data_IF_912298142587
#
_entry.id   IF_912298142587
#
_cell.length_a   1.000
_cell.length_b   1.000
_cell.length_c   1.000
_cell.angle_alpha   90.00
_cell.angle_beta   90.00
_cell.angle_gamma   90.00
#
_symmetry.space_group_name_H-M   'P 1'
#
loop_
_entity.id
_entity.type
_entity.pdbx_description
1 polymer ?
#
# COMPACT_ATOMS: atom_id res chain seq x y z
N UNK A 1 -5.97 47.42 -4.96
CA UNK A 1 -5.05 46.05 -4.54
C UNK A 1 -4.86 46.26 -3.13
N UNK A 2 -4.79 47.39 -2.13
CA UNK A 2 -4.37 47.58 -0.90
C UNK A 2 -5.61 47.76 0.55
N UNK A 3 -6.66 48.36 -0.33
CA UNK A 3 -7.79 48.07 0.51
C UNK A 3 -8.54 47.10 0.60
N UNK A 4 -8.40 45.90 -0.31
CA UNK A 4 -9.02 44.36 -0.47
C UNK A 4 -7.97 43.51 0.57
N UNK A 5 -6.66 43.97 0.72
CA UNK A 5 -5.73 42.82 1.65
C UNK A 5 -5.97 43.64 2.82
N UNK A 6 -6.52 44.55 3.17
CA UNK A 6 -6.67 44.80 4.82
C UNK A 6 -8.42 44.38 5.42
N UNK A 7 -9.19 44.08 4.20
CA UNK A 7 -10.38 43.73 4.55
C UNK A 7 -10.25 42.26 5.05
N UNK A 8 -9.45 41.21 4.17
CA UNK A 8 -9.13 39.89 3.86
C UNK A 8 -8.11 39.63 5.39
N UNK A 9 -7.74 40.38 5.91
CA UNK A 9 -6.46 40.19 6.80
C UNK A 9 -7.85 40.22 8.28
N UNK A 10 -8.28 41.32 8.15
CA UNK A 10 -9.44 41.44 9.57
C UNK A 10 -10.31 40.43 9.72
N UNK A 11 -10.89 40.32 8.98
CA UNK A 11 -11.67 38.99 8.59
C UNK A 11 -11.23 37.94 9.24
N UNK A 12 -9.80 37.46 8.70
CA UNK A 12 -9.25 36.08 8.48
C UNK A 12 -9.11 36.32 10.72
N UNK A 13 -8.47 37.34 11.22
CA UNK A 13 -8.06 37.43 12.87
C UNK A 13 -8.88 37.54 13.76
N UNK A 14 -10.26 38.05 12.82
CA UNK A 14 -11.53 37.80 13.75
C UNK A 14 -12.39 36.71 13.95
N UNK A 15 -12.43 35.62 13.11
CA UNK A 15 -12.57 33.97 12.71
C UNK A 15 -11.61 33.38 13.76
N UNK A 16 -10.23 33.93 13.70
CA UNK A 16 -9.30 33.04 14.54
C UNK A 16 -9.55 33.05 16.03
N UNK A 17 -10.22 34.50 16.28
CA UNK A 17 -10.48 34.56 17.54
C UNK A 17 -11.51 34.55 18.27
N UNK A 18 -12.76 34.18 17.12
CA UNK A 18 -13.98 33.12 17.49
C UNK A 18 -13.82 32.22 17.43
N UNK A 19 -12.72 31.07 17.24
CA UNK A 19 -12.34 29.66 16.95
C UNK A 19 -11.60 29.63 18.25
N UNK A 20 -11.10 30.15 18.67
CA UNK A 20 -10.64 30.14 19.41
C UNK A 20 -10.96 30.22 21.29
N UNK A 21 -11.67 31.03 21.55
CA UNK A 21 -13.12 30.76 22.46
C UNK A 21 -13.89 30.04 22.36
N UNK A 22 -14.54 29.74 21.30
CA UNK A 22 -15.59 28.59 21.21
C UNK A 22 -14.78 27.00 21.77
N UNK A 23 -13.70 27.08 21.02
CA UNK A 23 -12.89 25.86 22.08
C UNK A 23 -12.61 25.67 23.37
N UNK A 24 -12.37 27.35 23.72
CA UNK A 24 -12.34 27.37 25.23
C UNK A 24 -13.47 27.50 26.02
N UNK A 25 -14.61 27.84 25.71
CA UNK A 25 -16.17 27.26 26.20
C UNK A 25 -16.26 25.73 26.15
N UNK A 26 -16.00 25.04 24.90
CA UNK A 26 -15.81 23.58 24.87
C UNK A 26 -15.23 22.83 25.68
N UNK A 27 -13.91 23.63 26.03
CA UNK A 27 -12.64 22.82 26.92
C UNK A 27 -13.34 22.77 28.30
N UNK A 28 -13.72 24.01 28.66
CA UNK A 28 -14.39 24.67 30.33
C UNK A 28 -16.20 23.57 30.59
N UNK A 29 -16.76 23.91 29.47
CA UNK A 29 -17.74 22.69 29.85
C UNK A 29 -17.52 21.53 29.84
N UNK A 30 -16.60 20.77 28.81
CA UNK A 30 -16.18 18.94 29.16
C UNK A 30 -15.35 19.24 30.35
N UNK A 31 -14.62 20.36 31.31
CA UNK A 31 -13.74 19.93 32.31
C UNK A 31 -15.28 19.54 33.32
N UNK A 32 -15.89 20.26 33.33
CA UNK A 32 -17.22 20.97 34.35
C UNK A 32 -17.70 19.50 33.97
N UNK A 33 -18.11 19.19 32.85
CA UNK A 33 -19.40 17.58 33.04
C UNK A 33 -18.31 16.60 33.35
N UNK A 34 -17.02 16.45 33.40
CA UNK A 34 -16.21 15.11 34.16
C UNK A 34 -16.29 15.06 35.41
N UNK A 35 -16.56 16.81 36.36
CA UNK A 35 -16.40 16.80 37.79
C UNK A 35 -17.86 16.33 38.39
N UNK A 36 -19.47 15.97 37.48
CA UNK A 36 -20.41 15.81 37.96
C UNK A 36 -20.30 14.04 38.06
N UNK A 37 -20.11 13.27 36.93
CA UNK A 37 -19.89 11.79 37.28
C UNK A 37 -18.46 10.92 37.34
N UNK A 38 -19.07 11.42 38.90
CA UNK A 38 -18.00 10.57 40.07
C UNK A 38 -18.47 8.74 39.78
N UNK A 39 -17.67 7.88 39.37
CA UNK A 39 -18.05 6.49 39.53
C UNK A 39 -17.07 5.94 40.23
N UNK A 40 -17.29 5.44 41.82
CA UNK A 40 -15.94 5.25 42.18
C UNK A 40 -15.84 3.39 42.05
N UNK A 41 -14.46 2.87 41.69
CA UNK A 41 -14.55 1.34 41.91
C UNK A 41 -13.89 1.20 43.66
N UNK A 42 -14.03 0.34 43.92
CA UNK A 42 -12.92 -0.15 45.35
C UNK A 42 -11.87 -0.83 45.44
N UNK A 43 -11.26 -0.20 45.94
CA UNK A 43 -9.65 -0.45 46.57
C UNK A 43 -9.23 -1.22 47.62
N UNK A 44 -9.23 -2.31 47.72
CA UNK A 44 -9.16 -3.43 49.06
C UNK A 44 -8.16 -2.24 50.31
N UNK A 45 -8.37 -3.17 51.04
CA UNK A 45 -7.85 -2.81 52.65
C UNK A 45 -6.93 -3.42 53.18
N UNK A 46 -5.53 -3.44 53.41
CA UNK A 46 -5.07 -3.73 54.67
C UNK A 46 -3.99 -2.87 55.61
N UNK A 47 -3.52 -3.22 56.61
CA UNK A 47 -3.74 -2.79 58.29
C UNK A 47 -2.98 -1.79 58.17
N UNK A 48 -3.50 -0.58 59.05
CA UNK A 48 -3.06 0.52 60.35
C UNK A 48 -1.24 0.42 60.73
N UNK A 49 -1.17 1.31 60.45
CA UNK A 49 -0.07 2.04 61.54
C UNK A 49 -0.26 3.29 61.77
N UNK A 50 -0.32 4.32 63.03
CA UNK A 50 -0.93 5.17 63.29
C UNK A 50 0.41 6.44 63.90
N UNK A 51 0.33 7.17 63.36
CA UNK A 51 1.04 8.33 64.29
C UNK A 51 0.90 9.82 63.57
N UNK A 52 0.91 11.11 63.98
CA UNK A 52 -0.04 11.59 64.19
C UNK A 52 0.07 13.43 63.88
N UNK A 53 -0.98 14.22 62.76
CA UNK A 53 -0.77 15.88 62.69
C UNK A 53 0.23 16.25 62.02
N UNK A 54 0.11 16.72 61.16
CA UNK A 54 0.53 17.78 60.35
C UNK A 54 -0.28 18.47 59.31
N UNK A 55 -0.77 19.99 59.25
CA UNK A 55 -2.00 20.43 58.29
C UNK A 55 -0.91 20.97 57.21
N UNK A 56 -0.37 20.24 56.03
CA UNK A 56 -0.24 21.40 54.64
C UNK A 56 -0.83 21.12 53.37
N UNK A 57 -1.32 22.29 53.11
CA UNK A 57 -2.40 21.61 51.52
C UNK A 57 -1.82 21.60 50.86
N UNK A 58 -1.43 20.20 50.39
CA UNK A 58 -1.43 19.05 49.14
C UNK A 58 -2.06 19.72 47.66
N UNK A 59 -1.88 20.63 46.81
CA UNK A 59 -2.47 20.29 45.64
C UNK A 59 -2.38 19.34 44.69
N UNK A 60 -3.68 18.53 45.08
CA UNK A 60 -3.80 17.31 43.93
C UNK A 60 -3.05 17.58 42.50
N UNK A 61 -2.50 17.24 42.63
CA UNK A 61 -1.95 16.79 40.88
C UNK A 61 -2.89 15.50 39.78
N UNK A 62 -3.52 16.21 38.86
CA UNK A 62 -4.14 15.38 37.92
C UNK A 62 -3.19 14.39 36.69
N UNK A 63 -3.64 13.71 37.06
CA UNK A 63 -2.57 12.25 36.43
C UNK A 63 -2.74 12.72 34.82
N UNK A 64 -1.65 13.57 34.41
CA UNK A 64 -1.12 13.62 32.88
C UNK A 64 -0.75 11.81 32.21
N UNK A 65 -1.53 11.60 31.94
CA UNK A 65 -1.29 10.27 31.77
C UNK A 65 -0.87 10.24 29.88
N UNK A 66 -1.56 11.16 29.11
CA UNK A 66 -1.67 11.48 28.14
C UNK A 66 -0.57 12.14 27.30
N UNK A 67 0.23 13.37 28.49
CA UNK A 67 1.33 14.03 28.29
C UNK A 67 2.35 13.32 28.58
N UNK A 68 2.67 12.00 28.96
CA UNK A 68 4.06 11.16 29.82
C UNK A 68 4.47 10.36 28.41
N UNK A 69 2.78 10.12 27.84
CA UNK A 69 3.35 8.77 26.34
C UNK A 69 4.11 9.82 25.29
N UNK A 70 3.66 11.42 25.46
CA UNK A 70 4.83 11.88 24.34
C UNK A 70 5.84 12.49 24.54
N UNK A 71 6.54 11.57 25.66
CA UNK A 71 7.76 12.00 26.14
C UNK A 71 8.53 10.43 26.54
N UNK A 72 7.85 9.43 25.82
CA UNK A 72 9.24 8.37 26.17
C UNK A 72 10.10 8.19 24.79
N UNK A 73 10.77 8.69 24.00
CA UNK A 73 11.28 8.89 22.78
C UNK A 73 12.28 9.71 23.45
N UNK A 74 13.99 9.28 23.46
CA UNK A 74 14.70 10.14 24.59
C UNK A 74 15.15 11.37 23.41
N UNK A 75 15.05 12.69 24.09
CA UNK A 75 15.60 13.41 23.38
C UNK A 75 17.36 13.27 23.32
N UNK A 76 18.09 13.36 22.17
CA UNK A 76 19.67 13.26 21.96
C UNK A 76 20.20 14.58 23.06
N UNK A 77 21.42 14.28 23.57
CA UNK A 77 21.96 14.86 23.80
C UNK A 77 22.57 16.19 23.46
N UNK A 78 22.60 17.67 24.18
CA UNK A 78 22.66 18.86 23.53
C UNK A 78 23.94 19.17 23.12
N UNK A 79 25.24 19.63 22.02
CA UNK A 79 26.41 20.11 21.80
C UNK A 79 25.82 21.05 21.15
N UNK A 80 26.57 22.39 22.11
CA UNK A 80 26.55 23.85 21.30
C UNK A 80 26.81 24.48 20.54
N UNK A 81 26.27 25.27 19.18
CA UNK A 81 25.94 25.38 17.80
C UNK A 81 27.08 26.32 17.12
N UNK A 82 27.80 25.89 15.82
CA UNK A 82 28.11 27.23 15.11
C UNK A 82 27.14 27.82 14.09
N UNK A 83 26.59 28.34 13.79
CA UNK A 83 26.10 29.31 12.30
C UNK A 83 24.69 28.96 11.86
N UNK A 84 24.09 29.92 11.46
CA UNK A 84 22.64 30.19 11.04
C UNK A 84 22.33 29.73 9.69
N UNK A 85 23.09 29.68 9.09
CA UNK A 85 22.23 29.77 7.25
C UNK A 85 22.48 28.23 6.86
N UNK A 86 23.07 27.18 7.72
CA UNK A 86 23.04 25.54 6.87
C UNK A 86 22.02 24.63 7.20
N UNK A 87 21.11 25.63 7.66
CA UNK A 87 19.62 24.80 8.76
C UNK A 87 18.49 24.68 7.61
N UNK A 88 18.45 24.51 6.49
CA UNK A 88 17.37 24.45 5.50
C UNK A 88 17.84 22.47 5.25
N UNK A 89 19.01 22.00 5.79
CA UNK A 89 18.95 20.94 5.52
C UNK A 89 19.11 20.11 6.86
N UNK A 90 18.10 20.39 8.05
CA UNK A 90 18.25 19.96 9.30
C UNK A 90 16.93 19.21 9.40
N UNK A 91 16.66 18.32 8.02
CA UNK A 91 15.93 17.25 8.53
C UNK A 91 16.96 15.92 9.69
N UNK A 92 18.27 16.38 9.87
CA UNK A 92 18.85 15.87 10.25
C UNK A 92 18.95 15.29 11.55
N UNK A 93 18.46 16.18 11.98
CA UNK A 93 18.35 15.75 13.82
C UNK A 93 17.12 14.87 14.33
N UNK A 94 16.12 15.39 13.66
CA UNK A 94 14.79 14.37 13.46
C UNK A 94 14.98 12.71 13.09
N UNK A 95 15.25 13.02 11.78
CA UNK A 95 15.31 11.86 11.08
C UNK A 95 16.85 11.43 11.35
N UNK A 96 18.04 11.77 11.60
CA UNK A 96 19.21 11.36 11.42
C UNK A 96 19.21 9.73 13.04
N UNK A 97 18.26 10.67 13.95
CA UNK A 97 18.45 9.69 15.32
C UNK A 97 17.66 8.49 15.36
N UNK A 98 16.20 8.61 14.18
CA UNK A 98 15.53 7.49 13.71
C UNK A 98 16.30 6.62 12.34
N UNK A 99 17.02 6.82 11.71
CA UNK A 99 17.75 6.48 11.08
C UNK A 99 19.08 5.17 11.50
N UNK A 100 19.51 6.08 12.62
CA UNK A 100 20.58 5.07 13.11
C UNK A 100 20.35 3.55 14.23
N UNK A 101 18.69 4.18 14.82
CA UNK A 101 18.21 3.20 15.58
C UNK A 101 17.21 1.97 14.63
N UNK A 102 16.75 2.41 13.55
CA UNK A 102 16.23 1.25 12.75
C UNK A 102 16.42 1.25 11.94
N UNK A 103 17.16 -0.20 11.89
CA UNK A 103 17.84 -0.98 10.82
C UNK A 103 16.39 -1.31 10.37
N UNK A 104 16.52 -1.43 8.61
CA UNK A 104 15.17 -2.02 7.94
C UNK A 104 15.48 -3.68 8.09
N UNK A 105 14.55 -4.26 8.62
CA UNK A 105 14.19 -5.75 8.60
C UNK A 105 14.42 -6.30 7.10
N UNK A 106 14.96 -8.14 7.51
CA UNK A 106 15.25 -8.39 5.91
C UNK A 106 13.92 -8.68 5.02
N UNK A 107 13.24 -8.66 5.76
CA UNK A 107 10.96 -8.82 5.26
C UNK A 107 10.99 -7.73 4.09
N UNK A 108 11.76 -6.69 4.55
CA UNK A 108 11.25 -5.09 4.04
C UNK A 108 12.05 -4.27 3.42
N UNK A 109 11.61 -3.90 2.27
CA UNK A 109 12.57 -2.96 1.18
C UNK A 109 12.54 -1.85 1.57
N UNK A 110 12.12 -1.22 2.70
CA UNK A 110 11.98 0.03 3.50
C UNK A 110 11.18 0.44 4.39
N UNK A 111 11.45 0.94 5.46
CA UNK A 111 11.16 1.38 6.99
C UNK A 111 11.15 2.88 7.34
N UNK A 112 9.62 2.95 7.57
CA UNK A 112 9.07 4.17 7.93
C UNK A 112 8.58 4.20 8.88
N UNK A 113 7.54 5.09 9.99
CA UNK A 113 6.55 5.54 11.01
C UNK A 113 5.64 4.79 10.61
N UNK A 114 4.86 4.77 9.05
CA UNK A 114 3.85 4.34 8.43
C UNK A 114 4.46 3.27 8.62
N UNK A 115 5.10 2.27 7.99
CA UNK A 115 5.59 0.91 8.19
C UNK A 115 5.73 0.25 9.65
N UNK A 116 5.95 0.95 10.83
CA UNK A 116 5.48 0.63 12.18
C UNK A 116 4.50 0.75 12.71
N UNK A 117 3.53 1.55 12.24
CA UNK A 117 1.85 1.56 12.48
C UNK A 117 1.23 0.61 12.06
N UNK A 118 1.59 -0.07 10.14
CA UNK A 118 0.97 -0.78 9.87
C UNK A 118 1.14 -2.13 9.93
N UNK A 119 2.71 -2.54 10.89
CA UNK A 119 3.19 -4.10 11.93
C UNK A 119 2.20 -4.30 12.92
N UNK A 120 1.74 -2.87 13.37
CA UNK A 120 0.73 -3.04 14.43
C UNK A 120 -0.73 -3.04 14.63
N UNK A 121 -1.01 -2.40 13.35
CA UNK A 121 -2.30 -3.23 12.44
C UNK A 121 -2.67 -4.52 12.54
N UNK A 122 -1.76 -5.03 11.59
CA UNK A 122 -1.59 -6.21 10.86
C UNK A 122 -1.68 -7.03 12.00
N UNK A 123 -1.18 -7.41 13.03
CA UNK A 123 -0.59 -7.62 14.23
C UNK A 123 -1.96 -7.82 14.89
N UNK A 124 -3.19 -6.83 14.99
CA UNK A 124 -4.16 -6.68 15.78
C UNK A 124 -5.27 -7.45 14.61
N UNK A 125 -5.15 -7.17 13.34
CA UNK A 125 -6.26 -7.75 12.50
C UNK A 125 -5.98 -9.18 12.38
N UNK A 126 -4.88 -9.76 12.40
CA UNK A 126 -4.43 -11.25 12.63
C UNK A 126 -4.85 -12.17 13.83
N UNK A 127 -5.11 -11.00 14.98
CA UNK A 127 -5.39 -11.84 15.77
C UNK A 127 -7.21 -11.87 15.08
N UNK A 128 -8.05 -11.04 15.07
CA UNK A 128 -9.23 -11.17 14.48
C UNK A 128 -9.60 -12.11 14.19
N UNK A 129 -8.72 -12.67 12.26
CA UNK A 129 -8.82 -13.78 11.46
C UNK A 129 -8.78 -14.71 11.83
N UNK A 130 -7.59 -14.91 12.69
CA UNK A 130 -7.22 -15.82 13.12
C UNK A 130 -8.44 -16.60 14.25
N UNK A 131 -9.11 -16.07 15.35
CA UNK A 131 -10.35 -16.21 16.01
C UNK A 131 -10.87 -17.70 14.92
N UNK A 132 -11.59 -18.62 15.68
CA UNK A 132 -12.65 -19.15 15.01
C UNK A 132 -14.29 -18.84 14.91
N UNK A 133 -14.51 -18.74 13.37
CA UNK A 133 -15.88 -18.21 12.98
C UNK A 133 -16.65 -18.20 14.07
N UNK A 134 -17.47 -17.94 14.56
CA UNK A 134 -18.45 -17.23 15.63
C UNK A 134 -19.66 -17.67 15.28
N UNK A 135 -20.96 -18.49 15.22
CA UNK A 135 -22.11 -18.58 14.67
C UNK A 135 -22.89 -17.34 14.25
N UNK A 136 -22.73 -16.57 15.14
CA UNK A 136 -23.46 -15.08 15.31
C UNK A 136 -22.63 -14.17 14.06
N UNK A 137 -21.73 -14.33 13.74
CA UNK A 137 -21.01 -13.90 12.69
C UNK A 137 -21.86 -13.66 11.20
N UNK A 138 -21.71 -12.85 10.34
CA UNK A 138 -22.23 -12.53 8.87
C UNK A 138 -21.23 -13.98 8.05
N UNK A 139 -21.73 -14.45 7.42
CA UNK A 139 -21.30 -15.23 5.92
C UNK A 139 -19.63 -14.94 5.49
N UNK A 140 -19.70 -13.16 5.51
CA UNK A 140 -18.43 -13.09 4.69
C UNK A 140 -17.19 -12.80 5.81
N UNK A 141 -17.86 -12.59 6.69
CA UNK A 141 -17.12 -12.66 7.38
C UNK A 141 -16.51 -14.02 8.04
N UNK A 142 -17.14 -15.08 7.58
CA UNK A 142 -17.04 -16.79 7.53
C UNK A 142 -15.90 -16.98 6.67
N UNK A 143 -16.18 -16.27 5.15
CA UNK A 143 -16.05 -16.36 3.83
C UNK A 143 -14.39 -16.31 4.32
N UNK A 144 -14.11 -14.85 4.88
CA UNK A 144 -12.92 -14.22 4.91
C UNK A 144 -11.60 -15.11 5.65
N UNK A 145 -12.23 -15.47 7.13
CA UNK A 145 -11.65 -16.15 8.13
C UNK A 145 -11.36 -17.76 7.36
N UNK A 146 -12.41 -18.19 6.70
CA UNK A 146 -11.92 -20.16 5.83
C UNK A 146 -10.57 -19.21 4.50
N UNK A 147 -10.50 -18.03 3.83
CA UNK A 147 -9.39 -17.92 3.22
C UNK A 147 -8.32 -17.72 3.77
N UNK A 148 -8.49 -16.89 4.64
CA UNK A 148 -7.31 -16.61 5.58
C UNK A 148 -6.53 -18.25 5.93
N UNK A 149 -7.13 -18.51 6.26
CA UNK A 149 -6.45 -20.45 6.63
C UNK A 149 -6.20 -21.36 5.63
N UNK A 150 -7.01 -20.93 4.71
CA UNK A 150 -6.41 -21.36 3.26
C UNK A 150 -5.05 -21.01 2.82
N UNK A 151 -4.78 -20.12 3.22
CA UNK A 151 -3.24 -19.47 2.90
C UNK A 151 -2.19 -19.49 3.35
N UNK A 152 -2.61 -20.09 4.69
CA UNK A 152 -1.44 -20.44 6.21
C UNK A 152 -1.36 -22.19 5.85
N UNK A 153 -2.19 -22.99 5.28
CA UNK A 153 -2.47 -24.32 5.30
C UNK A 153 -0.99 -24.59 4.46
N UNK A 154 -0.22 -24.63 4.89
CA UNK A 154 1.09 -25.09 3.80
C UNK A 154 1.26 -26.56 3.32
N UNK A 155 1.22 -27.28 4.39
CA UNK A 155 1.29 -28.53 3.91
C UNK A 155 0.29 -29.06 3.50
N UNK A 156 -0.90 -28.25 3.27
CA UNK A 156 -2.11 -28.90 1.96
C UNK A 156 -1.44 -28.25 0.58
N UNK A 157 -0.81 -26.55 0.87
CA UNK A 157 -0.18 -26.36 -0.38
C UNK A 157 0.93 -26.96 -1.02
N UNK A 158 1.28 -27.65 -0.02
CA UNK A 158 2.46 -28.49 -0.66
C UNK A 158 2.17 -29.78 -1.70
N UNK A 159 1.09 -30.09 -0.91
CA UNK A 159 1.11 -31.97 -1.12
C UNK A 159 0.15 -31.56 -2.73
N UNK A 160 -0.33 -30.38 -3.52
CA UNK A 160 -0.99 -29.84 -4.59
C UNK A 160 0.25 -29.75 -5.47
N UNK A 161 1.35 -28.67 -5.20
CA UNK A 161 2.67 -28.64 -5.71
C UNK A 161 1.84 -27.54 -6.43
N UNK A 162 2.38 -27.79 -7.84
CA UNK A 162 2.24 -26.89 -9.15
C UNK A 162 1.04 -27.78 -10.02
N UNK A 163 -0.20 -28.78 -9.53
CA UNK A 163 -1.26 -28.99 -9.99
C UNK A 163 -1.89 -28.26 -10.65
N UNK A 164 -2.75 -27.66 -9.47
CA UNK A 164 -3.82 -26.38 -9.66
C UNK A 164 -3.15 -25.68 -10.71
N UNK A 165 -1.68 -24.98 -10.77
CA UNK A 165 -1.90 -23.50 -11.62
C UNK A 165 -1.57 -25.01 -13.35
N UNK A 166 -1.17 -25.71 -13.61
CA UNK A 166 -0.95 -26.45 -14.41
C UNK A 166 -2.49 -26.95 -15.23
N UNK A 167 -3.54 -26.71 -14.16
CA UNK A 167 -4.68 -27.17 -14.82
C UNK A 167 -5.39 -25.81 -14.99
N UNK A 168 -5.19 -24.52 -14.59
CA UNK A 168 -5.59 -23.63 -14.55
C UNK A 168 -4.95 -22.84 -16.09
N UNK A 169 -3.16 -23.55 -16.02
CA UNK A 169 -2.85 -23.22 -17.64
C UNK A 169 -3.34 -23.47 -18.74
N UNK A 170 -3.53 -25.08 -18.93
CA UNK A 170 -4.39 -25.76 -19.92
C UNK A 170 -5.98 -25.25 -20.66
N UNK A 171 -6.69 -24.83 -19.55
CA UNK A 171 -7.86 -24.12 -19.44
C UNK A 171 -7.53 -22.88 -20.09
N UNK A 172 -6.75 -21.97 -20.16
CA UNK A 172 -6.24 -20.68 -20.72
C UNK A 172 -5.60 -20.38 -22.17
N UNK A 173 -5.75 -21.89 -22.53
CA UNK A 173 -4.79 -22.11 -23.92
C UNK A 173 -3.41 -22.98 -23.78
N UNK A 174 -2.86 -23.15 -22.53
CA UNK A 174 -1.46 -23.69 -22.43
C UNK A 174 -0.55 -22.40 -22.51
N UNK A 175 0.61 -23.13 -22.21
CA UNK A 175 2.03 -22.09 -21.98
C UNK A 175 3.09 -22.40 -23.24
N UNK A 176 2.96 -22.22 -24.34
CA UNK A 176 4.27 -22.94 -25.06
C UNK A 176 5.38 -23.26 -24.33
N UNK A 177 5.72 -22.49 -23.97
CA UNK A 177 7.36 -23.09 -23.53
C UNK A 177 7.52 -24.05 -22.07
N UNK A 178 6.29 -24.14 -21.50
CA UNK A 178 5.98 -25.90 -21.01
C UNK A 178 5.32 -26.83 -21.96
N UNK A 179 4.58 -26.59 -22.86
CA UNK A 179 3.98 -27.79 -23.60
C UNK A 179 5.06 -28.10 -24.50
N UNK A 180 6.19 -27.11 -24.79
CA UNK A 180 6.73 -27.28 -26.06
C UNK A 180 6.13 -27.59 -27.50
N UNK A 181 6.80 -28.55 -27.82
CA UNK A 181 6.35 -29.22 -29.36
C UNK A 181 5.15 -29.54 -28.83
N UNK A 182 4.63 -29.87 -28.12
CA UNK A 182 3.03 -30.57 -28.11
C UNK A 182 2.28 -29.17 -28.45
N UNK A 183 2.52 -28.01 -28.04
CA UNK A 183 1.52 -26.68 -28.14
C UNK A 183 1.29 -26.48 -29.66
N UNK A 184 0.11 -26.24 -30.15
CA UNK A 184 -0.68 -25.96 -31.19
C UNK A 184 -0.53 -24.55 -31.61
N UNK A 185 0.13 -23.70 -32.18
CA UNK A 185 -0.18 -22.22 -32.42
C UNK A 185 -1.33 -22.43 -32.97
N UNK A 186 -2.00 -22.78 -33.95
CA UNK A 186 -3.18 -23.09 -34.92
C UNK A 186 -4.40 -22.94 -33.83
N UNK A 187 -4.37 -23.58 -32.62
CA UNK A 187 -5.28 -23.78 -31.52
C UNK A 187 -5.65 -22.77 -31.04
N UNK A 188 -4.38 -21.32 -31.11
CA UNK A 188 -4.75 -20.42 -29.65
C UNK A 188 -5.01 -19.31 -30.56
N UNK A 189 -6.29 -18.69 -30.20
CA UNK A 189 -6.97 -17.50 -30.12
C UNK A 189 -6.48 -16.68 -29.13
N UNK A 190 -5.45 -15.47 -28.95
CA UNK A 190 -5.48 -14.53 -28.33
C UNK A 190 -6.25 -13.82 -27.59
N UNK A 191 -7.36 -13.51 -28.31
CA UNK A 191 -8.47 -12.50 -27.87
C UNK A 191 -9.27 -13.61 -26.94
N UNK A 192 -9.20 -15.26 -27.55
CA UNK A 192 -10.25 -15.85 -26.41
C UNK A 192 -9.58 -16.25 -25.06
N UNK A 193 -8.14 -16.41 -25.12
CA UNK A 193 -7.35 -16.25 -23.97
C UNK A 193 -7.56 -14.71 -22.77
N UNK A 194 -7.71 -13.92 -23.37
CA UNK A 194 -7.88 -12.60 -22.91
C UNK A 194 -9.51 -12.89 -22.39
N UNK A 195 -10.65 -13.32 -23.06
CA UNK A 195 -11.73 -13.35 -22.02
C UNK A 195 -11.43 -14.55 -21.08
N UNK A 196 -10.79 -15.67 -21.10
CA UNK A 196 -10.80 -16.42 -20.52
C UNK A 196 -9.97 -16.37 -18.83
N UNK A 197 -8.90 -15.17 -19.09
CA UNK A 197 -8.67 -14.52 -18.21
C UNK A 197 -9.27 -14.01 -17.45
N UNK A 198 -9.79 -13.07 -18.14
CA UNK A 198 -10.70 -12.00 -17.35
C UNK A 198 -12.13 -12.76 -16.54
N UNK A 199 -12.36 -14.06 -17.43
CA UNK A 199 -13.61 -15.32 -16.97
C UNK A 199 -13.33 -15.93 -15.27
N UNK A 200 -11.71 -16.01 -15.43
CA UNK A 200 -11.19 -16.59 -14.63
C UNK A 200 -10.83 -15.38 -12.96
N UNK A 201 -10.94 -14.37 -13.83
CA UNK A 201 -10.94 -13.06 -12.13
C UNK A 201 -8.85 -12.51 -12.58
N UNK A 202 -8.28 -13.24 -13.29
CA UNK A 202 -6.90 -12.75 -13.80
C UNK A 202 -6.90 -11.52 -14.59
N UNK A 203 -6.01 -10.35 -14.47
CA UNK A 203 -5.87 -9.76 -15.31
C UNK A 203 -5.80 -9.95 -16.54
N UNK A 204 -6.40 -8.77 -17.69
CA UNK A 204 -6.28 -9.61 -18.57
C UNK A 204 -4.96 -8.19 -19.73
N UNK A 205 -4.95 -7.22 -18.93
CA UNK A 205 -4.08 -6.38 -19.28
C UNK A 205 -2.65 -6.65 -19.76
N UNK A 206 -2.48 -7.77 -20.85
CA UNK A 206 -1.49 -8.39 -21.44
C UNK A 206 -0.93 -7.25 -22.63
N UNK A 207 -1.05 -7.28 -23.04
CA UNK A 207 -0.88 -6.15 -23.84
C UNK A 207 -1.48 -4.68 -24.65
N UNK A 208 -2.89 -4.73 -23.56
CA UNK A 208 -3.33 -3.19 -23.62
C UNK A 208 -3.90 -3.49 -22.48
N UNK A 209 -3.99 -2.08 -22.06
CA UNK A 209 -4.95 -2.25 -20.85
C UNK A 209 -6.65 -1.67 -21.27
N UNK A 210 -7.52 -2.53 -20.38
CA UNK A 210 -8.59 -2.45 -21.01
C UNK A 210 -9.44 -2.27 -19.89
N UNK A 211 -10.21 -0.96 -19.57
CA UNK A 211 -11.14 -0.70 -18.25
C UNK A 211 -11.97 0.01 -18.62
N UNK A 212 -13.01 -0.05 -17.54
CA UNK A 212 -14.18 1.14 -18.04
C UNK A 212 -14.32 2.24 -16.43
N UNK A 213 -13.84 3.25 -16.92
CA UNK A 213 -13.84 3.96 -15.70
C UNK A 213 -15.18 5.29 -15.98
N UNK A 214 -15.01 6.14 -14.88
CA UNK A 214 -16.02 7.16 -15.47
C UNK A 214 -14.76 8.44 -16.35
N UNK A 215 -15.42 8.89 -17.06
CA UNK A 215 -15.49 10.15 -18.09
C UNK A 215 -15.18 11.42 -17.55
N UNK A 216 -13.29 11.45 -17.24
CA UNK A 216 -12.77 13.01 -16.93
C UNK A 216 -13.29 14.02 -17.46
N UNK A 217 -14.01 14.02 -18.25
CA UNK A 217 -15.23 15.77 -18.93
C UNK A 217 -16.64 15.23 -18.53
N UNK A 218 -17.22 14.11 -18.26
CA UNK A 218 -18.36 13.90 -17.80
C UNK A 218 -18.64 12.87 -16.93
N UNK A 219 -18.58 12.94 -15.49
CA UNK A 219 -18.05 11.77 -14.65
C UNK A 219 -19.80 11.40 -14.25
N UNK A 220 -20.92 11.48 -14.91
CA UNK A 220 -21.96 11.25 -15.05
C UNK A 220 -22.46 9.67 -15.43
N UNK A 221 -21.29 9.40 -16.42
CA UNK A 221 -21.12 8.15 -17.82
C UNK A 221 -19.52 8.07 -17.33
N UNK A 222 -20.09 6.40 -17.76
CA UNK A 222 -18.79 5.85 -17.81
C UNK A 222 -18.55 5.63 -19.55
N UNK A 223 -16.68 5.30 -19.63
CA UNK A 223 -16.22 4.95 -21.35
C UNK A 223 -15.03 4.17 -20.96
N UNK A 224 -15.45 3.31 -22.32
CA UNK A 224 -14.04 2.55 -22.43
C UNK A 224 -12.61 3.11 -22.11
N UNK A 225 -11.65 2.65 -21.54
CA UNK A 225 -10.43 3.07 -21.69
C UNK A 225 -9.71 2.29 -21.98
N UNK A 226 -8.63 2.62 -22.78
CA UNK A 226 -8.05 1.96 -23.55
C UNK A 226 -6.10 2.57 -23.10
N UNK A 227 -5.53 1.83 -22.68
CA UNK A 227 -4.05 2.55 -22.30
C UNK A 227 -3.10 1.58 -22.58
N UNK A 228 -1.55 1.71 -22.45
CA UNK A 228 -0.87 0.95 -22.67
C UNK A 228 -0.46 -0.16 -21.43
N UNK A 229 -0.08 -1.34 -21.64
CA UNK A 229 0.32 -2.44 -20.77
C UNK A 229 0.87 -2.51 -19.53
N UNK A 230 0.40 -2.95 -18.56
CA UNK A 230 1.72 -3.26 -17.32
C UNK A 230 2.63 -3.59 -18.23
N UNK A 231 3.59 -3.61 -17.33
CA UNK A 231 4.88 -4.01 -17.65
C UNK A 231 5.26 -4.97 -16.38
N UNK A 232 6.04 -6.51 -16.46
CA UNK A 232 6.50 -7.25 -15.87
C UNK A 232 7.90 -6.55 -14.67
N UNK A 233 8.45 -5.40 -15.51
CA UNK A 233 8.97 -4.58 -14.32
C UNK A 233 8.47 -3.42 -13.90
N UNK A 234 8.44 -2.93 -12.86
CA UNK A 234 8.14 -1.65 -12.19
C UNK A 234 8.40 -0.24 -13.28
N UNK A 235 9.10 -0.60 -14.11
CA UNK A 235 9.27 1.04 -15.33
C UNK A 235 9.88 0.25 -16.37
N UNK A 236 9.35 0.95 -17.79
CA UNK A 236 10.06 0.89 -18.86
C UNK A 236 11.52 1.10 -18.73
N UNK A 237 12.08 2.13 -18.42
CA UNK A 237 13.76 1.95 -18.12
C UNK A 237 14.39 1.10 -17.33
N UNK A 238 13.86 0.32 -16.98
CA UNK A 238 14.90 -0.99 -16.27
C UNK A 238 15.27 -1.97 -17.99
N UNK A 239 13.80 -2.12 -18.31
CA UNK A 239 13.23 -2.74 -19.26
C UNK A 239 15.19 -2.60 -20.88
N UNK A 240 14.39 -1.36 -21.11
CA UNK A 240 15.47 -0.05 -22.18
C UNK A 240 16.71 -0.46 -21.84
N UNK A 241 17.33 -0.75 -20.42
CA UNK A 241 19.06 -1.41 -20.47
C UNK A 241 18.87 -2.35 -21.03
N UNK A 242 18.85 -3.05 -21.28
CA UNK A 242 18.58 -4.58 -21.55
C UNK A 242 19.01 -5.49 -20.24
N UNK A 243 19.75 -6.56 -20.73
CA UNK A 243 20.37 -7.95 -19.80
C UNK A 243 21.56 -7.40 -18.99
N UNK A 244 22.30 -6.32 -19.68
CA UNK A 244 23.33 -5.78 -18.40
C UNK A 244 22.58 -5.50 -17.26
N UNK A 245 21.91 -4.39 -17.10
CA UNK A 245 20.77 -4.39 -15.99
C UNK A 245 20.40 -6.03 -14.61
N UNK A 246 20.64 -5.50 -13.74
CA UNK A 246 20.68 -6.63 -12.72
C UNK A 246 19.70 -7.39 -12.63
N UNK A 247 18.27 -6.42 -12.47
CA UNK A 247 16.85 -6.49 -12.72
C UNK A 247 16.22 -7.19 -13.73
N UNK A 248 16.73 -6.88 -14.73
CA UNK A 248 16.28 -7.43 -15.76
C UNK A 248 17.05 -8.70 -16.50
N UNK A 249 18.41 -9.07 -15.77
CA UNK A 249 18.37 -10.48 -15.82
C UNK A 249 17.81 -11.35 -15.04
N UNK A 250 17.66 -10.57 -13.62
CA UNK A 250 17.06 -11.39 -12.49
C UNK A 250 15.58 -11.97 -13.05
N UNK A 251 14.76 -11.18 -13.63
CA UNK A 251 14.02 -11.27 -14.66
C UNK A 251 13.22 -12.41 -15.28
N UNK A 252 14.66 -12.02 -16.10
CA UNK A 252 14.69 -13.65 -17.18
C UNK A 252 14.97 -14.81 -16.71
N UNK A 253 15.62 -14.45 -15.10
CA UNK A 253 16.15 -15.85 -14.59
C UNK A 253 14.88 -16.51 -14.17
N UNK A 254 13.98 -15.65 -13.17
CA UNK A 254 12.75 -15.66 -12.85
C UNK A 254 11.78 -16.60 -13.54
N UNK A 255 11.30 -15.55 -14.88
CA UNK A 255 11.24 -16.40 -15.75
C UNK A 255 11.41 -17.93 -15.97
N UNK A 256 12.52 -18.07 -16.30
CA UNK A 256 13.13 -19.54 -16.73
C UNK A 256 12.97 -20.43 -15.77
N UNK A 257 13.33 -20.16 -14.47
CA UNK A 257 12.86 -20.71 -13.06
C UNK A 257 11.95 -21.39 -13.03
N UNK A 258 10.66 -20.28 -13.06
CA UNK A 258 9.53 -20.39 -13.10
C UNK A 258 8.89 -21.72 -14.22
N UNK A 259 9.53 -21.60 -15.62
CA UNK A 259 9.24 -22.51 -16.26
C UNK A 259 9.83 -23.86 -16.21
N UNK A 260 10.82 -24.12 -15.91
CA UNK A 260 11.45 -25.32 -15.33
C UNK A 260 10.65 -25.96 -13.87
N UNK A 261 10.15 -25.46 -13.25
CA UNK A 261 9.37 -25.81 -12.24
C UNK A 261 7.86 -26.11 -12.55
N UNK A 262 7.56 -25.72 -13.94
CA UNK A 262 6.28 -26.26 -14.30
C UNK A 262 6.82 -27.80 -15.12
N UNK A 263 8.13 -28.07 -15.58
CA UNK A 263 8.86 -28.98 -16.74
C UNK A 263 8.85 -28.72 -17.58
N UNK A 264 9.72 -26.70 -18.09
CA UNK A 264 10.12 -27.10 -19.22
C UNK A 264 11.64 -27.57 -19.54
N UNK A 265 12.30 -28.13 -20.68
CA UNK A 265 13.64 -27.77 -20.83
C UNK A 265 14.28 -26.44 -20.47
N UNK A 266 15.27 -26.40 -19.87
CA UNK A 266 15.77 -25.28 -19.02
C UNK A 266 16.58 -24.78 -20.43
N UNK A 267 17.09 -25.37 -21.66
CA UNK A 267 17.91 -24.52 -22.60
C UNK A 267 16.68 -24.14 -23.60
N UNK A 268 15.69 -24.44 -23.91
CA UNK A 268 14.56 -24.42 -24.76
C UNK A 268 13.64 -23.24 -24.19
N UNK A 269 13.63 -23.30 -22.45
CA UNK A 269 12.98 -21.75 -22.19
C UNK A 269 13.57 -21.37 -21.86
N UNK A 270 15.06 -21.01 -21.92
CA UNK A 270 16.06 -19.56 -21.83
C UNK A 270 16.12 -19.20 -23.22
N UNK A 271 16.13 -19.52 -24.36
CA UNK A 271 15.69 -19.25 -25.89
C UNK A 271 14.64 -18.59 -25.79
N UNK A 272 13.34 -19.34 -25.42
CA UNK A 272 11.89 -18.45 -25.96
C UNK A 272 11.78 -17.55 -24.70
N UNK A 273 11.78 -17.43 -23.92
CA UNK A 273 11.48 -16.54 -22.55
C UNK A 273 12.71 -15.09 -22.82
N UNK A 274 13.85 -15.38 -23.97
CA UNK A 274 14.98 -14.16 -23.81
C UNK A 274 13.96 -13.79 -25.26
N UNK A 275 13.22 -14.32 -26.22
CA UNK A 275 12.70 -13.63 -27.26
C UNK A 275 11.25 -13.26 -26.36
N UNK A 276 10.22 -13.42 -25.43
CA UNK A 276 9.75 -12.85 -24.97
C UNK A 276 10.07 -11.51 -24.12
N UNK A 277 11.16 -11.40 -23.32
CA UNK A 277 11.49 -10.57 -22.75
C UNK A 277 12.01 -9.15 -24.07
N UNK A 278 12.51 -9.82 -24.89
CA UNK A 278 12.86 -8.85 -26.74
C UNK A 278 11.37 -8.23 -26.39
N UNK A 279 10.41 -9.00 -27.01
CA UNK A 279 8.91 -8.59 -27.29
C UNK A 279 8.26 -7.49 -25.83
N UNK A 280 8.48 -7.83 -25.17
CA UNK A 280 8.22 -6.62 -23.80
C UNK A 280 8.82 -5.80 -23.79
N UNK A 281 10.30 -5.79 -24.20
CA UNK A 281 10.86 -4.55 -24.46
C UNK A 281 10.71 -3.84 -25.16
N UNK A 282 9.94 -4.12 -26.47
CA UNK A 282 9.96 -3.53 -27.51
C UNK A 282 8.46 -2.67 -27.42
N UNK A 283 7.78 -3.27 -26.24
CA UNK A 283 6.13 -2.58 -25.49
C UNK A 283 6.95 -1.85 -25.07
N UNK A 284 7.94 -1.87 -24.29
CA UNK A 284 8.39 -0.78 -23.24
C UNK A 284 8.67 0.47 -23.93
N UNK A 285 9.13 0.12 -25.25
CA UNK A 285 9.66 1.48 -26.00
C UNK A 285 9.10 2.41 -26.74
N UNK A 286 7.67 1.64 -26.83
CA UNK A 286 6.82 2.33 -27.66
C UNK A 286 5.38 2.84 -26.19
N UNK A 287 5.65 1.96 -25.00
CA UNK A 287 5.24 2.84 -24.08
C UNK A 287 5.65 4.16 -23.65
N UNK A 288 4.65 5.06 -23.11
CA UNK A 288 4.86 6.61 -22.87
C UNK A 288 5.58 6.57 -21.85
N UNK A 289 6.45 7.30 -21.18
CA UNK A 289 7.64 7.94 -20.12
C UNK A 289 6.60 8.35 -19.01
N UNK A 290 6.68 8.18 -17.95
CA UNK A 290 6.14 8.49 -16.66
C UNK A 290 6.00 10.06 -16.70
N UNK A 291 6.38 10.96 -16.97
CA UNK A 291 6.49 12.23 -17.37
C UNK A 291 5.78 12.75 -18.07
N UNK A 292 5.18 12.00 -19.53
CA UNK A 292 4.71 12.38 -20.19
C UNK A 292 2.74 12.53 -20.29
N UNK A 293 3.04 11.46 -19.36
CA UNK A 293 1.48 10.75 -19.03
C UNK A 293 1.01 11.37 -17.54
N UNK A 294 1.34 12.42 -17.15
CA UNK A 294 0.87 13.04 -15.84
C UNK A 294 0.13 14.50 -16.98
N UNK A 295 0.27 14.84 -17.90
CA UNK A 295 -0.55 15.46 -18.49
C UNK A 295 -2.25 15.02 -19.26
N UNK A 296 -3.29 14.82 -18.14
CA UNK A 296 -3.98 13.93 -18.34
C UNK A 296 -5.11 14.72 -19.52
N UNK A 297 -4.86 16.18 -19.76
CA UNK A 297 -5.48 16.56 -21.07
C UNK A 297 -4.84 16.21 -22.13
N UNK A 298 -3.81 15.75 -22.27
CA UNK A 298 -2.93 15.04 -23.43
C UNK A 298 -3.13 14.38 -23.89
N UNK A 299 -3.59 13.02 -22.96
CA UNK A 299 -3.74 11.12 -22.55
C UNK A 299 -5.59 11.50 -23.17
N UNK A 300 -6.68 12.27 -22.92
CA UNK A 300 -7.62 12.73 -23.06
C UNK A 300 -8.31 12.54 -24.51
N UNK A 301 -7.97 11.08 -25.40
CA UNK A 301 -7.83 10.94 -26.98
C UNK A 301 -9.74 10.56 -27.06
N UNK A 302 -10.84 11.01 -26.68
CA UNK A 302 -12.00 10.17 -26.82
C UNK A 302 -12.50 9.92 -28.34
N UNK A 303 -12.84 9.18 -28.82
CA UNK A 303 -13.01 8.59 -30.14
C UNK A 303 -14.31 7.07 -30.51
N UNK A 304 -14.56 7.58 -31.28
CA UNK A 304 -15.59 6.32 -31.39
C UNK A 304 -14.73 5.24 -32.09
N UNK A 305 -15.39 3.71 -32.16
CA UNK A 305 -14.84 2.31 -31.85
C UNK A 305 -14.44 2.71 -33.30
N UNK A 306 -15.08 3.04 -34.41
CA UNK A 306 -15.00 2.79 -35.86
C UNK A 306 -13.48 3.83 -36.38
N UNK A 307 -13.25 4.72 -35.56
CA UNK A 307 -11.68 5.62 -35.56
C UNK A 307 -11.08 4.45 -35.11
N UNK A 308 -10.80 3.53 -34.21
CA UNK A 308 -9.87 3.15 -33.56
C UNK A 308 -9.58 1.76 -34.36
N UNK A 309 -10.78 1.38 -35.22
CA UNK A 309 -10.21 0.01 -36.33
C UNK A 309 -9.32 0.94 -37.11
N UNK A 310 -9.01 2.05 -37.43
CA UNK A 310 -8.42 2.66 -38.47
C UNK A 310 -6.90 2.85 -38.14
N UNK A 311 -6.91 2.57 -36.98
CA UNK A 311 -5.38 2.92 -35.95
C UNK A 311 -4.50 1.85 -36.26
#
# INVERSE_FOLDING_TARGET
MERTLCGVTTVSMVMFLAMAVALAVLGYHYQENLGRSGVALPLERGPTHRKRRGRRRQRQALPLAGLRQRRVHPAPEHEPERGPVRKLLRSFVIVGGWVHRHLIPEDKSSLSQFSLIQDQLDAKLRTLVEEPPQDSEPGFIHKMKHMYRSCFNTSLIDSYAEEPLQKVLKVLGGWPVVEGPGWNASKFHWLDALIQYRNFGYSHDILLDLSVIPDFRNNTRYIIDLDQTSLGLPDRTYLLKGLNDSAVAAYLKLMTEAAQLLGADKKAAETELREALQFETTLANYSLPREERRNISRLYNKMPLYELKKL
#
